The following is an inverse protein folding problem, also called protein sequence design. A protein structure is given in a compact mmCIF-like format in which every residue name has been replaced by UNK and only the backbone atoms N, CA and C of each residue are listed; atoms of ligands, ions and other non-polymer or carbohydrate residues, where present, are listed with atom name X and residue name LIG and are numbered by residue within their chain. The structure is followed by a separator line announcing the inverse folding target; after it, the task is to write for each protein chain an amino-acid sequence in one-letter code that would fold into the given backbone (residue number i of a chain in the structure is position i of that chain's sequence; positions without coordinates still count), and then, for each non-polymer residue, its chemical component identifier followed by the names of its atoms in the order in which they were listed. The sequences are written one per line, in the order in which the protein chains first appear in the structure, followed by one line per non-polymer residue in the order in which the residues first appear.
data_IF_425363120018
#
_entry.id   IF_425363120018
#
_cell.length_a   1.000
_cell.length_b   1.000
_cell.length_c   1.000
_cell.angle_alpha   90.00
_cell.angle_beta   90.00
_cell.angle_gamma   90.00
#
_symmetry.space_group_name_H-M   'P 1'
#
loop_
_entity.id
_entity.type
_entity.pdbx_description
1 polymer ?
#
# COMPACT_ATOMS: atom_id res chain seq x y z
N UNK A 1 -13.74 -38.43 31.79
CA UNK A 1 -13.87 -37.28 31.95
C UNK A 1 -12.55 -36.65 31.44
N UNK A 2 -12.38 -35.99 29.93
CA UNK A 2 -11.62 -35.03 29.76
C UNK A 2 -11.55 -34.03 28.45
N UNK A 3 -12.50 -33.39 28.42
CA UNK A 3 -12.89 -32.41 27.09
C UNK A 3 -12.04 -31.59 27.09
N UNK A 4 -11.35 -31.39 25.56
CA UNK A 4 -10.43 -30.33 25.03
C UNK A 4 -11.24 -29.27 24.62
N UNK A 5 -11.05 -28.25 25.45
CA UNK A 5 -11.38 -26.96 25.15
C UNK A 5 -9.98 -25.91 24.16
N UNK A 6 -10.30 -26.40 22.65
CA UNK A 6 -9.49 -25.40 21.83
C UNK A 6 -9.96 -24.02 22.41
N UNK A 7 -10.25 -23.08 23.33
CA UNK A 7 -10.34 -21.85 23.33
C UNK A 7 -8.94 -21.15 22.63
N UNK A 8 -9.57 -20.25 21.50
CA UNK A 8 -8.42 -19.73 20.57
C UNK A 8 -8.70 -19.29 19.45
N UNK A 9 -9.79 -18.86 19.09
CA UNK A 9 -10.32 -18.13 17.93
C UNK A 9 -10.72 -16.76 18.30
N UNK A 10 -9.28 -16.27 17.75
CA UNK A 10 -8.84 -15.11 17.86
C UNK A 10 -9.82 -13.86 16.79
N UNK A 11 -10.77 -13.85 16.98
CA UNK A 11 -11.52 -13.03 15.84
C UNK A 11 -11.00 -11.52 16.04
N UNK A 12 -10.20 -11.89 14.88
CA UNK A 12 -9.36 -10.05 14.79
C UNK A 12 -10.57 -9.71 14.26
N UNK A 13 -10.72 -7.99 14.91
CA UNK A 13 -11.70 -7.00 14.48
C UNK A 13 -11.13 -6.42 12.93
N UNK A 14 -11.48 -6.44 11.93
CA UNK A 14 -11.82 -5.76 10.67
C UNK A 14 -10.95 -4.22 10.97
N UNK A 15 -9.96 -4.16 10.03
CA UNK A 15 -9.37 -3.23 10.20
C UNK A 15 -9.56 -2.00 9.28
N UNK A 16 -10.16 -0.99 9.35
CA UNK A 16 -10.97 -0.49 8.28
C UNK A 16 -10.35 1.26 8.18
N UNK A 17 -9.79 1.00 6.90
CA UNK A 17 -8.86 2.46 6.64
C UNK A 17 -10.08 3.46 5.66
N UNK A 18 -10.03 4.66 6.14
CA UNK A 18 -10.75 5.88 4.69
C UNK A 18 -9.74 6.52 3.88
N UNK A 19 -10.19 6.09 2.63
CA UNK A 19 -9.68 6.85 1.72
C UNK A 19 -10.23 8.32 1.20
N UNK A 20 -9.69 9.20 1.06
CA UNK A 20 -10.07 10.62 0.69
C UNK A 20 -10.14 10.47 -0.70
N UNK A 21 -10.91 10.83 -1.46
CA UNK A 21 -10.63 11.01 -2.75
C UNK A 21 -10.65 12.56 -3.09
N UNK A 22 -9.39 12.78 -3.77
CA UNK A 22 -9.41 14.38 -4.39
C UNK A 22 -9.70 14.28 -5.86
N UNK A 23 -9.90 15.07 -6.76
CA UNK A 23 -10.17 15.36 -8.06
C UNK A 23 -8.99 15.02 -8.66
N UNK A 24 -8.93 15.18 -9.58
CA UNK A 24 -7.01 15.29 -10.93
C UNK A 24 -6.74 16.29 -11.09
N UNK A 25 -7.77 17.79 -10.56
CA UNK A 25 -7.33 19.00 -10.56
C UNK A 25 -6.41 19.38 -9.64
N UNK A 26 -7.00 18.58 -8.42
CA UNK A 26 -5.85 19.20 -6.98
C UNK A 26 -5.10 18.28 -6.93
N UNK A 27 -3.83 18.78 -7.32
CA UNK A 27 -2.68 17.81 -7.67
C UNK A 27 -1.69 17.33 -6.41
N UNK A 28 -1.39 16.24 -6.60
CA UNK A 28 -0.12 15.37 -5.26
C UNK A 28 0.79 16.95 -5.01
N UNK A 29 1.68 16.76 -3.58
CA UNK A 29 2.28 18.09 -3.46
C UNK A 29 3.17 17.24 -2.63
N UNK A 30 4.11 17.85 -2.63
CA UNK A 30 5.85 17.80 -2.46
C UNK A 30 5.87 16.88 -1.13
N UNK A 31 5.30 17.13 -0.39
CA UNK A 31 4.46 16.65 1.63
C UNK A 31 4.23 15.17 1.29
N UNK A 32 3.80 14.88 0.10
CA UNK A 32 3.31 12.76 0.10
C UNK A 32 4.62 12.41 -0.67
N UNK A 33 5.57 13.05 -1.00
CA UNK A 33 6.79 12.51 -1.59
C UNK A 33 6.79 11.27 -1.12
N UNK A 34 7.27 9.80 -1.97
CA UNK A 34 7.78 8.52 -1.68
C UNK A 34 6.20 7.84 -1.08
N UNK A 35 4.97 8.68 -0.94
CA UNK A 35 3.67 8.05 -0.17
C UNK A 35 2.91 7.17 -1.14
N UNK A 36 2.43 6.07 -1.44
CA UNK A 36 1.56 5.54 -2.47
C UNK A 36 0.17 6.12 -2.39
N UNK A 37 -0.17 6.27 -3.51
CA UNK A 37 -1.69 6.78 -4.12
C UNK A 37 -2.40 5.32 -5.08
N UNK A 38 -3.77 5.97 -4.79
CA UNK A 38 -4.64 4.64 -5.87
C UNK A 38 -5.38 5.74 -6.56
N UNK A 39 -5.38 5.54 -8.19
CA UNK A 39 -5.71 6.55 -9.25
C UNK A 39 -6.76 5.84 -9.89
N UNK A 40 -7.88 6.35 -10.04
CA UNK A 40 -9.25 6.00 -11.06
C UNK A 40 -8.93 6.82 -12.51
N UNK A 41 -8.79 5.77 -13.05
CA UNK A 41 -8.52 5.92 -14.83
C UNK A 41 -10.22 5.66 -15.05
N UNK A 42 -10.46 6.10 -15.86
CA UNK A 42 -11.95 5.93 -16.33
C UNK A 42 -12.12 4.55 -17.65
N UNK A 43 -11.01 4.45 -17.97
CA UNK A 43 -10.90 3.71 -19.25
C UNK A 43 -10.89 2.15 -18.57
N UNK A 44 -10.13 1.90 -17.92
CA UNK A 44 -9.54 0.71 -17.21
C UNK A 44 -9.45 0.34 -16.25
N UNK A 45 -10.04 1.27 -14.75
CA UNK A 45 -10.30 1.60 -13.26
C UNK A 45 -9.24 1.51 -12.53
N UNK A 46 -9.18 0.69 -11.60
CA UNK A 46 -7.57 1.76 -10.25
C UNK A 46 -6.70 0.74 -10.92
N UNK A 47 -5.34 2.15 -10.80
CA UNK A 47 -4.21 2.28 -10.60
C UNK A 47 -3.01 2.46 -9.35
N UNK A 48 -1.73 1.91 -8.73
CA UNK A 48 -1.92 2.28 -7.18
C UNK A 48 -0.07 2.92 -7.91
N UNK A 49 0.17 4.50 -7.61
CA UNK A 49 1.11 4.56 -8.09
C UNK A 49 1.88 5.48 -7.04
N UNK A 50 3.18 6.04 -7.21
CA UNK A 50 4.11 6.77 -6.26
C UNK A 50 4.43 8.10 -5.78
N UNK A 51 3.98 8.80 -5.56
CA UNK A 51 4.18 10.13 -5.48
C UNK A 51 5.80 10.63 -5.25
N UNK A 52 6.00 11.14 -6.17
CA UNK A 52 7.28 11.43 -6.17
C UNK A 52 7.79 13.20 -6.41
N UNK A 53 8.58 13.79 -5.64
CA UNK A 53 9.10 15.24 -6.06
C UNK A 53 9.94 14.98 -6.30
N UNK A 54 10.28 15.76 -7.63
CA UNK A 54 11.87 15.72 -8.27
C UNK A 54 12.36 16.73 -7.87
N UNK A 55 13.51 16.64 -7.57
CA UNK A 55 14.27 18.33 -7.07
C UNK A 55 15.72 17.99 -8.11
N UNK A 56 15.86 19.43 -8.43
CA UNK A 56 17.26 19.97 -9.23
C UNK A 56 17.55 20.74 -8.17
N UNK A 57 19.09 21.29 -7.88
CA UNK A 57 19.45 22.21 -6.86
C UNK A 57 19.00 22.96 -5.68
N UNK A 58 17.79 21.48 -5.03
CA UNK A 58 17.60 21.65 -3.90
C UNK A 58 16.26 21.96 -4.32
N UNK A 59 15.87 22.53 -5.16
CA UNK A 59 14.25 23.26 -5.82
C UNK A 59 13.33 22.10 -6.59
N UNK A 60 12.25 21.60 -5.93
CA UNK A 60 11.14 21.32 -6.36
C UNK A 60 10.59 21.66 -7.64
N UNK A 61 11.23 21.14 -8.76
CA UNK A 61 10.74 21.49 -9.62
C UNK A 61 9.15 20.99 -10.33
N UNK A 62 8.65 19.51 -9.77
CA UNK A 62 8.07 19.12 -10.24
C UNK A 62 7.45 17.63 -9.04
N UNK A 63 5.87 17.49 -9.04
CA UNK A 63 5.47 16.88 -8.26
C UNK A 63 5.02 15.89 -9.08
N UNK A 64 4.40 14.19 -9.06
CA UNK A 64 3.74 13.32 -10.38
C UNK A 64 3.86 12.25 -9.28
N UNK A 65 2.53 11.72 -9.87
CA UNK A 65 2.24 9.87 -9.42
C UNK A 65 2.69 9.03 -10.79
N UNK A 66 4.00 8.03 -10.34
CA UNK A 66 4.92 7.54 -11.54
C UNK A 66 4.53 5.62 -10.76
N UNK A 67 4.36 5.16 -12.22
CA UNK A 67 3.51 3.62 -11.83
C UNK A 67 5.31 3.07 -11.82
N UNK A 68 5.08 2.43 -10.38
CA UNK A 68 6.55 1.23 -10.23
C UNK A 68 7.61 0.97 -11.43
N UNK A 69 8.55 1.58 -11.38
CA UNK A 69 9.33 1.44 -12.61
C UNK A 69 9.11 2.11 -13.91
N UNK A 70 8.06 2.66 -14.25
CA UNK A 70 7.12 3.48 -15.08
C UNK A 70 6.92 5.16 -15.50
N UNK A 71 6.39 5.29 -16.53
CA UNK A 71 6.33 6.73 -16.39
C UNK A 71 5.42 7.55 -15.60
N UNK A 72 5.28 8.87 -15.58
CA UNK A 72 4.02 9.67 -14.77
C UNK A 72 2.35 9.40 -15.33
N UNK A 73 1.72 8.90 -14.66
CA UNK A 73 0.26 9.43 -14.49
C UNK A 73 -0.42 10.53 -14.50
N UNK A 74 -0.19 11.24 -15.90
CA UNK A 74 -0.50 12.82 -15.75
C UNK A 74 -1.88 12.59 -15.35
N UNK A 75 -2.65 13.78 -14.93
CA UNK A 75 -3.75 14.17 -14.23
C UNK A 75 -4.74 14.20 -15.61
N UNK A 76 -6.21 14.13 -15.69
CA UNK A 76 -6.99 14.58 -16.47
C UNK A 76 -6.93 13.57 -17.70
N UNK A 77 -5.54 13.25 -17.96
CA UNK A 77 -5.12 12.55 -19.31
C UNK A 77 -5.42 10.90 -19.36
N UNK A 78 -4.61 10.76 -17.78
CA UNK A 78 -4.44 9.17 -17.23
C UNK A 78 -5.57 8.89 -16.02
N UNK A 79 -5.45 9.98 -15.40
CA UNK A 79 -7.27 9.52 -14.19
C UNK A 79 -8.23 10.77 -13.71
N UNK A 80 -9.08 11.06 -12.90
CA UNK A 80 -9.73 11.25 -13.00
C UNK A 80 -9.79 12.13 -11.40
N UNK A 81 -9.54 10.71 -10.70
CA UNK A 81 -9.64 11.09 -8.37
C UNK A 81 -8.41 10.48 -8.98
N UNK A 82 -7.54 10.77 -7.58
CA UNK A 82 -6.82 9.57 -6.57
C UNK A 82 -6.99 9.89 -5.03
N UNK A 83 -6.51 8.98 -4.33
CA UNK A 83 -6.67 9.18 -2.82
C UNK A 83 -5.07 8.67 -2.54
N UNK A 84 -4.45 9.24 -1.49
CA UNK A 84 -3.71 8.29 -0.18
C UNK A 84 -3.91 7.12 0.03
N UNK A 85 -3.12 6.47 -0.25
CA UNK A 85 -3.46 5.29 0.56
C UNK A 85 -2.61 5.06 2.00
N UNK A 86 -3.19 4.28 2.83
CA UNK A 86 -2.94 3.83 4.10
C UNK A 86 -1.18 4.23 4.63
N UNK A 87 -0.70 4.59 5.45
CA UNK A 87 0.92 4.49 5.68
C UNK A 87 1.27 2.62 5.46
N UNK A 88 1.78 1.59 4.31
CA UNK A 88 2.30 0.70 4.98
C UNK A 88 2.47 -0.12 5.75
N UNK A 89 3.53 0.84 6.37
CA UNK A 89 4.15 0.24 7.49
C UNK A 89 3.18 0.22 8.92
N UNK A 90 2.54 1.36 9.01
CA UNK A 90 1.67 1.09 10.15
C UNK A 90 0.52 0.73 9.85
N UNK A 91 -0.13 0.24 8.78
CA UNK A 91 -1.65 -0.67 7.88
C UNK A 91 -0.50 -1.97 8.77
N UNK A 92 0.42 -2.49 8.69
CA UNK A 92 1.01 -3.61 8.71
C UNK A 92 1.48 -4.03 10.15
N UNK A 93 1.37 -3.07 11.09
CA UNK A 93 1.93 -2.78 12.04
C UNK A 93 0.77 -3.44 13.06
N UNK A 94 -0.55 -3.45 12.37
CA UNK A 94 -1.84 -3.96 12.88
C UNK A 94 -1.93 -5.25 13.03
N UNK A 95 -1.29 -6.14 12.10
CA UNK A 95 -1.31 -7.46 12.11
C UNK A 95 0.48 -8.20 12.65
N UNK A 96 0.89 -7.73 13.52
CA UNK A 96 1.69 -8.26 14.15
C UNK A 96 1.63 -8.99 14.92
N UNK A 97 0.25 -9.12 15.40
CA UNK A 97 -0.02 -10.33 16.56
C UNK A 97 -0.03 -11.98 15.33
N UNK A 98 -0.64 -11.25 13.88
CA UNK A 98 -0.56 -12.29 13.19
C UNK A 98 0.37 -12.98 12.07
N UNK A 99 2.13 -12.59 12.60
CA UNK A 99 3.08 -12.73 12.07
C UNK A 99 3.37 -14.36 12.59
N UNK A 100 4.23 -14.64 11.62
CA UNK A 100 4.40 -16.20 11.98
C UNK A 100 5.66 -15.93 13.16
N UNK A 101 5.44 -17.04 13.94
CA UNK A 101 7.03 -17.21 14.83
C UNK A 101 8.08 -17.29 14.00
N UNK A 102 9.47 -16.78 14.73
CA UNK A 102 10.63 -17.45 13.50
C UNK A 102 10.54 -18.56 13.34
N UNK A 103 10.50 -19.79 14.44
CA UNK A 103 10.55 -21.11 14.08
C UNK A 103 9.22 -21.56 12.99
N UNK A 104 8.08 -21.32 12.85
CA UNK A 104 7.25 -21.90 11.53
C UNK A 104 7.61 -21.12 10.04
N UNK A 105 8.29 -19.67 10.70
CA UNK A 105 8.89 -19.02 9.35
C UNK A 105 9.75 -19.90 8.56
N UNK A 106 10.61 -20.84 9.81
CA UNK A 106 12.16 -21.19 9.26
C UNK A 106 11.54 -22.51 8.82
N UNK A 107 10.68 -23.11 9.20
CA UNK A 107 10.38 -24.54 8.98
C UNK A 107 9.41 -24.54 7.34
N UNK A 108 9.00 -23.63 7.22
CA UNK A 108 7.84 -23.29 5.77
C UNK A 108 8.81 -23.02 4.87
N UNK A 109 9.80 -22.26 5.26
CA UNK A 109 10.95 -21.84 4.06
C UNK A 109 11.90 -23.20 3.87
N UNK A 110 12.18 -24.05 4.46
CA UNK A 110 12.95 -24.73 4.00
C UNK A 110 12.04 -25.94 3.25
N UNK A 111 10.55 -26.28 3.72
CA UNK A 111 9.85 -26.78 2.73
C UNK A 111 9.43 -26.66 1.72
N UNK A 112 9.75 -25.24 1.51
CA UNK A 112 9.56 -24.65 0.39
C UNK A 112 11.05 -24.56 -0.72
N UNK A 113 11.84 -24.68 -0.09
CA UNK A 113 13.17 -24.54 -0.50
C UNK A 113 13.56 -26.09 -1.04
N UNK A 114 12.88 -27.01 -0.45
CA UNK A 114 13.06 -28.72 -0.69
C UNK A 114 12.78 -29.22 -1.90
N UNK A 115 11.40 -28.01 -1.92
CA UNK A 115 10.44 -28.49 -3.81
C UNK A 115 10.54 -27.88 -4.88
N UNK A 116 11.21 -26.64 -4.75
CA UNK A 116 11.50 -26.10 -6.06
C UNK A 116 13.19 -25.99 -6.04
#
# INVERSE_FOLDING_TARGET
MRGFVVSGASMSQPITEQLHFRPASEKPTKEFNGRWVILLNPCDGWHIAQVLALEEDGEVYHVGAYEFAGGEFEPHDFYVAWALLPDSINLANHFEDQRLSPEIREARWREWVAKN
#
